data_IF_974595839054
#
_entry.id   IF_974595839054
#
_cell.length_a   1.000
_cell.length_b   1.000
_cell.length_c   1.000
_cell.angle_alpha   90.00
_cell.angle_beta   90.00
_cell.angle_gamma   90.00
#
_symmetry.space_group_name_H-M   'P 1'
#
loop_
_entity.id
_entity.type
_entity.pdbx_description
1 polymer ?
#
# COMPACT_ATOMS: atom_id res chain seq x y z
N UNK A 1 -4.65 9.76 9.87
CA UNK A 1 -3.23 8.85 10.35
C UNK A 1 -2.12 8.26 8.89
N UNK A 2 -2.57 7.21 8.55
CA UNK A 2 -2.00 5.91 7.59
C UNK A 2 -1.56 6.84 6.61
N UNK A 3 -2.28 7.60 5.42
CA UNK A 3 -1.50 8.18 4.27
C UNK A 3 -0.47 9.13 5.19
N UNK A 4 -0.21 10.20 6.19
CA UNK A 4 0.54 11.05 6.56
C UNK A 4 1.91 9.62 7.04
N UNK A 5 1.37 8.74 7.44
CA UNK A 5 3.05 7.68 7.79
C UNK A 5 3.93 7.45 7.09
N UNK A 6 2.78 7.57 5.36
CA UNK A 6 3.87 6.71 4.17
C UNK A 6 3.84 7.98 3.64
N UNK A 7 3.63 9.01 3.82
CA UNK A 7 3.94 10.18 3.10
C UNK A 7 5.40 10.78 3.96
N UNK A 8 5.35 10.34 4.87
CA UNK A 8 6.60 10.89 5.69
C UNK A 8 7.93 9.86 5.13
N UNK A 9 7.40 8.63 4.63
CA UNK A 9 8.65 8.16 4.37
C UNK A 9 8.85 8.72 2.52
N UNK A 10 8.50 9.30 1.89
CA UNK A 10 8.67 9.67 0.70
C UNK A 10 9.94 10.58 0.45
N UNK A 11 10.76 10.49 -0.44
CA UNK A 11 11.37 11.33 -0.89
C UNK A 11 10.58 12.86 -1.15
N UNK A 12 11.18 14.23 -1.20
CA UNK A 12 10.51 15.15 -1.87
C UNK A 12 9.95 14.97 -3.08
N UNK A 13 10.84 14.50 -4.44
CA UNK A 13 10.69 14.45 -5.80
C UNK A 13 9.41 13.86 -5.67
N UNK A 14 9.24 12.68 -4.76
CA UNK A 14 7.89 11.56 -5.39
C UNK A 14 6.64 12.50 -5.17
N UNK A 15 6.62 13.21 -3.84
CA UNK A 15 6.01 14.11 -3.08
C UNK A 15 4.99 15.19 -3.93
N UNK A 16 6.39 15.73 -5.07
CA UNK A 16 6.01 17.27 -5.78
C UNK A 16 5.18 16.23 -6.69
N UNK A 17 5.80 15.18 -7.58
CA UNK A 17 5.03 14.43 -8.46
C UNK A 17 4.04 14.02 -8.53
N UNK A 18 4.10 13.45 -6.98
CA UNK A 18 2.38 13.42 -6.81
C UNK A 18 0.96 14.27 -6.81
N UNK A 19 2.25 15.57 -5.80
CA UNK A 19 1.15 16.83 -5.82
C UNK A 19 0.60 17.23 -7.13
N UNK A 20 1.72 17.36 -8.49
CA UNK A 20 1.48 17.96 -9.83
C UNK A 20 0.41 16.93 -10.32
N UNK A 21 0.46 15.36 -9.58
CA UNK A 21 -0.91 14.59 -10.20
C UNK A 21 -2.16 14.74 -9.81
N UNK A 22 -2.61 15.18 -8.78
CA UNK A 22 -3.45 16.11 -8.26
C UNK A 22 -3.92 17.34 -8.58
N UNK A 23 -2.85 17.99 -8.94
CA UNK A 23 -3.09 18.95 -10.19
C UNK A 23 -3.91 18.88 -11.31
N UNK A 24 -2.81 17.71 -11.55
CA UNK A 24 -3.64 17.59 -12.81
C UNK A 24 -4.71 16.96 -13.35
N UNK A 25 -5.11 16.28 -12.44
CA UNK A 25 -6.39 15.19 -12.25
C UNK A 25 -7.40 16.44 -12.17
N UNK A 26 -7.38 17.25 -11.39
CA UNK A 26 -8.41 18.27 -10.98
C UNK A 26 -8.87 18.91 -12.53
N UNK A 27 -7.65 19.18 -13.82
CA UNK A 27 -7.49 20.07 -14.20
C UNK A 27 -8.20 19.33 -15.36
N UNK A 28 -8.02 17.88 -15.70
CA UNK A 28 -8.61 17.42 -16.24
C UNK A 28 -9.94 16.67 -16.00
N UNK A 29 -10.41 16.21 -14.80
CA UNK A 29 -11.38 16.73 -14.49
C UNK A 29 -11.59 14.82 -14.15
N UNK A 30 -10.42 13.91 -13.80
CA UNK A 30 -10.01 12.56 -13.69
C UNK A 30 -10.31 12.81 -12.29
N UNK A 31 -10.90 11.14 -11.72
CA UNK A 31 -10.55 11.24 -10.48
C UNK A 31 -9.45 9.89 -9.73
N UNK A 32 -8.62 10.13 -9.20
CA UNK A 32 -7.56 9.45 -9.04
C UNK A 32 -8.07 8.15 -8.05
N UNK A 33 -8.90 8.82 -7.21
CA UNK A 33 -9.47 7.56 -6.09
C UNK A 33 -10.35 6.86 -6.75
N UNK A 34 -11.58 7.02 -7.90
CA UNK A 34 -11.97 5.99 -8.98
C UNK A 34 -11.15 5.21 -9.09
N UNK A 35 -10.54 5.48 -9.76
CA UNK A 35 -9.33 5.17 -10.75
C UNK A 35 -8.84 3.89 -10.15
N UNK A 36 -8.42 4.44 -8.69
CA UNK A 36 -7.86 3.41 -7.93
C UNK A 36 -8.35 1.63 -7.67
N UNK A 37 -9.86 2.90 -7.53
CA UNK A 37 -10.33 1.46 -6.87
C UNK A 37 -10.98 0.25 -8.07
N UNK A 38 -10.87 1.55 -9.33
CA UNK A 38 -11.27 0.29 -10.92
C UNK A 38 -10.51 -0.24 -11.02
N UNK A 39 -9.11 -0.05 -11.03
CA UNK A 39 -7.61 -0.88 -11.35
C UNK A 39 -7.50 -2.05 -10.28
N UNK A 40 -8.40 -1.97 -8.76
CA UNK A 40 -8.10 -2.76 -7.90
C UNK A 40 -9.25 -3.91 -7.88
N UNK A 41 -10.21 -3.84 -8.87
CA UNK A 41 -11.43 -4.53 -10.01
C UNK A 41 -11.06 -5.40 -10.74
N UNK A 42 -10.07 -5.26 -11.53
CA UNK A 42 -9.24 -6.45 -12.24
C UNK A 42 -8.94 -7.51 -11.59
N UNK A 43 -8.76 -8.14 -10.36
CA UNK A 43 -8.53 -9.44 -10.12
C UNK A 43 -10.00 -9.48 -8.58
N UNK A 44 -10.43 -8.34 -8.14
CA UNK A 44 -11.67 -8.92 -7.07
C UNK A 44 -12.66 -8.43 -7.70
N UNK A 45 -13.43 -7.51 -8.95
CA UNK A 45 -14.31 -8.19 -9.66
C UNK A 45 -14.26 -7.89 -11.17
N UNK A 46 -13.55 -9.14 -12.10
CA UNK A 46 -13.17 -8.87 -12.99
C UNK A 46 -14.71 -8.44 -14.12
N UNK A 47 -16.07 -8.67 -14.08
CA UNK A 47 -16.93 -8.44 -14.59
C UNK A 47 -17.61 -6.91 -14.25
N UNK A 48 -17.83 -6.36 -13.19
CA UNK A 48 -17.87 -5.06 -13.43
C UNK A 48 -16.66 -4.16 -13.38
N UNK A 49 -15.65 -4.67 -13.48
CA UNK A 49 -14.34 -4.27 -13.88
C UNK A 49 -14.75 -3.76 -15.82
N UNK A 50 -14.73 -4.99 -16.57
CA UNK A 50 -15.10 -5.18 -18.13
C UNK A 50 -15.89 -4.31 -18.08
N UNK A 51 -16.56 -3.71 -17.67
CA UNK A 51 -17.81 -2.38 -17.98
C UNK A 51 -17.17 -1.45 -17.62
N UNK A 52 -16.10 -0.81 -16.90
CA UNK A 52 -15.63 0.37 -16.69
C UNK A 52 -14.48 0.85 -17.03
N UNK A 53 -13.79 -0.45 -17.33
CA UNK A 53 -12.15 -0.56 -17.89
C UNK A 53 -12.36 0.80 -19.30
N UNK A 54 -12.98 1.06 -20.04
CA UNK A 54 -13.08 1.86 -21.24
C UNK A 54 -12.87 3.08 -20.61
N UNK A 55 -13.49 3.71 -19.17
CA UNK A 55 -13.10 5.12 -18.72
C UNK A 55 -11.75 5.46 -17.92
N UNK A 56 -11.11 4.35 -18.15
CA UNK A 56 -9.70 4.14 -17.31
C UNK A 56 -8.46 4.80 -18.43
N UNK A 57 -7.43 5.41 -18.10
CA UNK A 57 -6.41 5.42 -18.91
C UNK A 57 -5.23 4.27 -19.77
N UNK A 58 -5.25 4.18 -20.80
CA UNK A 58 -4.37 3.04 -20.89
C UNK A 58 -3.26 2.92 -20.51
N UNK A 59 -2.58 1.50 -20.25
CA UNK A 59 -1.28 1.43 -19.55
C UNK A 59 -0.56 0.70 -20.13
N UNK A 60 0.60 1.26 -20.47
CA UNK A 60 1.86 0.39 -21.30
C UNK A 60 2.29 -0.74 -20.36
N UNK A 61 2.30 -1.92 -21.15
CA UNK A 61 2.84 -3.59 -20.26
C UNK A 61 4.19 -3.26 -19.72
N UNK A 62 5.03 -2.46 -20.06
CA UNK A 62 6.43 -2.17 -19.36
C UNK A 62 6.12 -1.41 -17.57
N UNK A 63 5.06 -0.23 -18.29
CA UNK A 63 4.76 0.36 -16.93
C UNK A 63 4.03 -0.99 -15.66
N UNK A 64 3.07 -2.03 -16.21
CA UNK A 64 2.45 -2.99 -15.75
C UNK A 64 3.41 -3.65 -14.96
N UNK A 65 4.37 -4.05 -15.81
CA UNK A 65 5.33 -5.17 -15.05
C UNK A 65 6.16 -4.76 -13.95
N UNK A 66 6.77 -3.15 -14.03
CA UNK A 66 7.27 -2.15 -13.06
C UNK A 66 6.21 -2.48 -11.75
N UNK A 67 4.65 -2.18 -11.83
CA UNK A 67 4.08 -2.29 -10.46
C UNK A 67 3.75 -2.99 -10.40
N UNK A 68 3.82 -4.25 -11.20
CA UNK A 68 3.30 -5.63 -10.65
C UNK A 68 5.11 -5.92 -9.86
N UNK A 69 6.03 -5.89 -10.05
CA UNK A 69 7.39 -5.67 -9.47
C UNK A 69 7.25 -5.29 -7.73
N UNK A 70 6.94 -4.23 -8.02
CA UNK A 70 6.62 -3.24 -6.77
C UNK A 70 6.02 -3.82 -5.85
N UNK A 71 4.17 -4.15 -6.03
CA UNK A 71 3.25 -4.56 -5.51
C UNK A 71 3.85 -5.97 -4.88
N UNK A 72 4.74 -6.86 -5.40
CA UNK A 72 5.07 -7.98 -5.06
C UNK A 72 6.30 -7.78 -3.72
N UNK A 73 6.91 -6.64 -3.86
CA UNK A 73 8.09 -6.11 -3.05
C UNK A 73 7.31 -5.74 -1.55
N UNK A 74 6.50 -5.40 -2.14
CA UNK A 74 5.23 -4.80 -0.91
C UNK A 74 4.84 -5.68 -0.29
N UNK A 75 4.12 -6.38 -0.83
CA UNK A 75 3.59 -7.38 -0.15
C UNK A 75 4.64 -8.56 0.68
N UNK A 76 5.76 -8.77 0.20
CA UNK A 76 6.46 -9.48 0.97
C UNK A 76 7.03 -8.80 2.26
N UNK A 77 7.29 -7.47 1.86
CA UNK A 77 7.44 -6.28 2.87
C UNK A 77 6.28 -6.74 4.48
N UNK A 78 5.45 -6.65 3.84
CA UNK A 78 4.30 -7.01 4.66
C UNK A 78 3.75 -8.52 5.56
N UNK A 79 4.56 -9.35 4.69
CA UNK A 79 4.47 -10.69 5.05
C UNK A 79 5.60 -10.42 6.43
N UNK A 80 6.54 -10.13 5.96
CA UNK A 80 8.32 -10.73 7.01
C UNK A 80 7.57 -9.84 7.90
N UNK A 81 7.12 -8.20 7.87
CA UNK A 81 6.57 -7.30 9.00
C UNK A 81 5.45 -8.17 9.74
N UNK A 82 4.69 -8.83 9.16
CA UNK A 82 3.47 -9.34 10.00
C UNK A 82 4.45 -10.95 11.48
N UNK A 83 5.17 -11.53 10.29
CA UNK A 83 6.02 -12.37 11.16
C UNK A 83 7.10 -11.75 12.19
N UNK A 84 6.92 -10.67 12.15
CA UNK A 84 7.96 -9.86 13.49
C UNK A 84 7.06 -9.23 14.66
N UNK A 85 5.94 -8.96 13.88
CA UNK A 85 4.90 -7.54 14.59
C UNK A 85 3.28 -8.32 14.54
N UNK A 86 3.35 -9.91 14.99
CA UNK A 86 2.48 -10.23 14.78
C UNK A 86 0.61 -9.26 15.28
N UNK A 87 1.15 -8.86 16.36
CA UNK A 87 -0.10 -8.29 17.24
C UNK A 87 -0.46 -6.68 16.29
N UNK A 88 0.42 -5.82 16.36
CA UNK A 88 0.44 -4.79 15.27
C UNK A 88 -0.73 -5.27 13.97
N UNK A 89 0.27 -6.30 12.89
CA UNK A 89 -0.03 -6.69 12.00
C UNK A 89 -1.17 -7.40 11.81
N UNK A 90 -1.98 -8.28 13.20
CA UNK A 90 -3.52 -9.12 12.99
C UNK A 90 -4.83 -8.19 12.75
N UNK A 91 -4.82 -6.96 12.70
CA UNK A 91 -5.86 -6.15 11.84
C UNK A 91 -5.50 -5.84 10.61
N UNK A 92 -4.21 -6.41 9.86
CA UNK A 92 -3.70 -5.95 8.50
C UNK A 92 -4.67 -6.55 7.14
N UNK A 93 -4.36 -6.33 5.75
CA UNK A 93 -4.34 -7.05 4.62
C UNK A 93 -4.04 -8.22 4.55
N UNK A 94 -4.31 -9.27 3.91
CA UNK A 94 -3.79 -10.63 3.33
C UNK A 94 -2.57 -9.75 2.40
N UNK A 95 -1.42 -10.57 2.28
CA UNK A 95 -0.25 -10.14 1.31
C UNK A 95 -0.64 -10.16 -0.56
N UNK A 96 -1.32 -11.41 -0.48
CA UNK A 96 -0.82 -11.69 -1.91
C UNK A 96 -2.59 -11.84 -2.48
N UNK A 97 -2.17 -11.20 -4.23
CA UNK A 97 -3.43 -11.27 -4.84
C UNK A 97 -3.90 -12.58 -4.90
N UNK A 98 -3.60 -13.81 -4.65
CA UNK A 98 -3.93 -15.25 -5.16
C UNK A 98 -5.20 -15.03 -3.94
N UNK A 99 -4.61 -14.42 -2.62
CA UNK A 99 -5.42 -14.78 -1.40
C UNK A 99 -6.38 -13.82 -1.59
N UNK A 100 -6.88 -13.16 -2.62
CA UNK A 100 -7.86 -12.20 -2.21
C UNK A 100 -9.00 -12.64 -2.00
N UNK A 101 -10.21 -11.90 -1.37
CA UNK A 101 -11.74 -12.32 -1.50
C UNK A 101 -12.93 -10.87 -1.15
N UNK A 102 -13.74 -11.49 -1.30
CA UNK A 102 -14.84 -9.90 -2.30
C UNK A 102 -14.69 -8.77 -1.01
N UNK A 103 -14.24 -9.65 0.31
CA UNK A 103 -14.50 -8.26 1.77
C UNK A 103 -13.27 -8.09 2.04
N UNK A 104 -12.18 -8.91 1.64
CA UNK A 104 -10.30 -8.68 1.88
C UNK A 104 -9.77 -8.42 0.76
N UNK A 105 -8.84 -7.03 0.35
CA UNK A 105 -8.00 -7.07 -0.58
C UNK A 105 -6.57 -6.99 -0.24
N UNK A 106 -5.51 -7.87 -0.85
CA UNK A 106 -4.26 -7.96 -0.49
C UNK A 106 -3.57 -6.41 -0.70
N UNK A 107 -2.00 -7.05 0.09
CA UNK A 107 -1.22 -5.32 -0.36
C UNK A 107 -0.67 -5.61 -1.55
N UNK A 108 -1.04 -6.47 -2.48
CA UNK A 108 -0.67 -6.61 -4.10
C UNK A 108 -1.61 -5.81 -5.10
N UNK A 109 -3.03 -6.08 -4.51
CA UNK A 109 -3.92 -5.14 -5.15
C UNK A 109 -4.07 -4.03 -4.95
N UNK A 110 -3.88 -3.96 -3.57
CA UNK A 110 -4.00 -2.52 -3.22
C UNK A 110 -2.90 -1.13 -3.99
N UNK A 111 -2.06 -2.19 -3.79
CA UNK A 111 -0.36 -1.36 -3.94
C UNK A 111 -0.99 -1.03 -5.86
N UNK A 112 -1.28 -2.31 -6.84
CA UNK A 112 -1.62 -2.10 -8.22
C UNK A 112 -2.16 -0.76 -8.52
N UNK A 113 -3.44 -1.10 -7.62
CA UNK A 113 -4.36 0.06 -7.79
C UNK A 113 -4.07 1.72 -7.30
N UNK A 114 -3.37 1.25 -5.97
CA UNK A 114 -2.89 2.79 -6.31
C UNK A 114 -1.92 3.51 -7.13
N UNK A 115 -0.62 2.29 -7.72
CA UNK A 115 -0.06 2.94 -8.44
C UNK A 115 -0.36 3.50 -10.43
N UNK A 116 -1.36 2.47 -10.47
CA UNK A 116 -1.94 2.50 -11.80
C UNK A 116 -2.49 3.51 -11.80
N UNK A 117 -3.22 4.31 -10.64
CA UNK A 117 -3.66 6.04 -10.38
C UNK A 117 -2.82 6.61 -10.72
N UNK A 118 -1.54 6.38 -10.37
CA UNK A 118 -0.39 7.67 -10.40
C UNK A 118 -0.38 8.12 -12.10
N UNK A 119 0.58 9.57 -12.47
CA UNK A 119 0.90 9.46 -13.66
C UNK A 119 2.31 8.08 -13.59
N UNK A 120 2.61 8.34 -15.13
CA UNK A 120 3.67 7.56 -14.92
C UNK A 120 4.90 7.77 -14.40
N UNK A 121 5.50 9.21 -14.79
CA UNK A 121 6.26 10.14 -13.56
C UNK A 121 6.30 9.68 -12.22
N UNK A 122 5.40 9.71 -11.58
CA UNK A 122 4.85 9.40 -10.17
C UNK A 122 5.25 7.89 -9.32
N UNK A 123 4.80 7.10 -10.62
CA UNK A 123 4.72 5.60 -10.38
C UNK A 123 6.36 4.88 -10.74
N UNK A 124 6.80 5.55 -11.54
CA UNK A 124 8.11 5.22 -11.96
C UNK A 124 9.24 5.37 -10.91
N UNK A 125 9.39 6.69 -10.46
CA UNK A 125 9.88 7.53 -9.30
C UNK A 125 9.73 6.33 -7.90
N UNK A 126 8.74 6.38 -7.77
CA UNK A 126 8.41 5.06 -6.49
C UNK A 126 8.22 3.89 -6.60
N UNK A 127 8.84 3.50 -7.74
CA UNK A 127 8.81 1.82 -7.87
C UNK A 127 10.29 1.88 -7.37
N UNK A 128 11.05 2.62 -8.46
CA UNK A 128 12.73 3.17 -8.20
C UNK A 128 12.84 2.96 -6.40
N UNK A 129 12.47 4.14 -5.88
CA UNK A 129 12.28 4.08 -4.61
C UNK A 129 12.55 2.93 -3.94
N UNK A 130 10.88 1.77 -4.05
CA UNK A 130 11.04 1.00 -3.53
C UNK A 130 12.39 -0.41 -3.98
N UNK A 131 12.15 -0.27 -4.91
CA UNK A 131 13.30 -1.30 -5.64
C UNK A 131 15.11 -0.81 -4.99
N UNK A 132 15.63 -0.02 -4.60
CA UNK A 132 16.84 0.64 -4.12
C UNK A 132 16.77 0.53 -2.88
N UNK A 133 15.62 0.64 -1.91
CA UNK A 133 14.91 -0.28 -0.49
C UNK A 133 15.30 -1.31 -0.48
N UNK A 134 14.90 -2.48 -1.31
CA UNK A 134 14.87 -3.80 -1.44
C UNK A 134 16.34 -4.40 -1.72
N UNK A 135 16.82 -3.45 -2.69
CA UNK A 135 18.69 -3.98 -2.68
C UNK A 135 19.72 -3.55 -1.71
N UNK A 136 19.01 -2.72 -1.33
CA UNK A 136 20.01 -2.51 0.39
C UNK A 136 19.26 -3.08 1.76
N UNK A 137 18.25 -4.23 1.44
CA UNK A 137 17.53 -5.03 2.01
C UNK A 137 16.48 -4.27 3.38
N UNK A 138 16.25 -3.10 3.16
CA UNK A 138 15.33 -2.18 4.03
C UNK A 138 13.68 -2.62 3.52
N UNK A 139 13.23 -2.95 4.88
CA UNK A 139 11.71 -2.90 4.42
C UNK A 139 11.04 -1.99 4.95
N UNK A 140 10.85 -0.77 4.13
CA UNK A 140 9.95 0.20 4.44
C UNK A 140 8.45 -0.19 5.41
N UNK A 141 7.77 -0.74 5.42
CA UNK A 141 6.72 -1.23 6.31
C UNK A 141 7.05 -1.26 7.56
N UNK A 142 8.12 -1.16 8.18
CA UNK A 142 8.88 -1.45 9.66
C UNK A 142 8.55 0.30 9.63
N UNK A 143 9.50 1.55 8.74
CA UNK A 143 9.44 2.58 9.14
C UNK A 143 7.65 3.58 8.95
N UNK A 144 6.63 2.70 7.96
CA UNK A 144 5.33 3.41 7.88
C UNK A 144 4.82 3.17 8.99
N UNK A 145 5.16 1.77 9.50
CA UNK A 145 4.26 1.19 11.00
C UNK A 145 4.79 2.24 12.30
N UNK A 146 6.28 2.15 12.01
CA UNK A 146 6.86 3.10 13.10
C UNK A 146 6.76 4.51 13.14
N UNK A 147 5.89 5.07 12.30
CA UNK A 147 5.26 6.28 11.89
C UNK A 147 3.77 6.48 12.64
N UNK A 148 3.75 5.37 11.84
CA UNK A 148 2.21 5.28 12.42
C UNK A 148 1.84 5.60 13.84
N UNK A 149 2.36 4.17 14.85
CA UNK A 149 2.86 3.77 16.09
C UNK A 149 2.72 4.90 16.65
N UNK A 150 4.66 5.82 16.48
CA UNK A 150 4.62 6.77 17.08
C UNK A 150 3.39 8.57 16.96
N UNK A 151 3.01 8.49 15.43
CA UNK A 151 1.90 9.23 15.74
C UNK A 151 0.80 9.11 16.55
N UNK A 152 0.30 7.58 16.98
CA UNK A 152 -0.80 6.71 18.47
C UNK A 152 0.00 7.14 19.20
N UNK A 153 1.17 8.03 19.57
CA UNK A 153 1.52 7.99 21.01
C UNK A 153 2.69 6.92 21.82
N UNK A 154 2.92 6.04 20.57
CA UNK A 154 3.86 4.80 21.42
C UNK A 154 4.96 5.38 21.25
N UNK A 155 6.47 4.43 22.09
CA UNK A 155 7.83 5.01 21.60
C UNK A 155 8.26 4.67 20.54
N UNK A 156 7.71 2.97 20.29
CA UNK A 156 8.61 2.08 19.40
C UNK A 156 7.29 1.25 18.52
N UNK A 157 7.57 0.48 17.92
CA UNK A 157 7.17 -0.86 17.48
C UNK A 157 7.25 -1.95 18.47
N UNK A 158 7.69 -1.81 19.41
CA UNK A 158 8.28 -3.05 20.16
C UNK A 158 7.62 -2.85 21.31
N UNK A 159 7.13 -1.38 21.32
CA UNK A 159 6.27 -0.89 22.63
C UNK A 159 5.09 -1.30 22.50
N UNK A 160 4.36 -0.92 21.25
CA UNK A 160 3.38 -1.19 20.41
C UNK A 160 3.04 -2.64 21.21
N UNK A 161 3.62 -3.84 20.22
CA UNK A 161 3.49 -5.01 19.64
C UNK A 161 3.12 -5.61 21.19
N UNK A 162 3.92 -5.11 22.25
CA UNK A 162 4.29 -5.44 24.09
C UNK A 162 2.82 -5.44 24.43
N UNK A 163 2.22 -3.82 24.06
CA UNK A 163 1.23 -3.79 25.14
C UNK A 163 -0.12 -4.36 24.34
N UNK A 164 0.15 -4.58 23.08
CA UNK A 164 -1.10 -5.23 22.37
C UNK A 164 -0.96 -7.07 22.99
N UNK A 165 0.29 -7.57 22.99
CA UNK A 165 0.25 -8.80 24.04
C UNK A 165 -0.06 -9.21 25.21
N UNK A 166 -0.35 -8.31 25.95
CA UNK A 166 -0.30 -8.06 27.22
C UNK A 166 -2.02 -8.07 27.03
N UNK A 167 -2.53 -6.96 26.29
CA UNK A 167 -4.02 -6.68 26.37
C UNK A 167 -4.71 -8.38 26.09
N UNK A 168 -4.05 -9.16 24.92
CA UNK A 168 -4.68 -10.12 24.40
C UNK A 168 -4.78 -11.31 25.31
N UNK A 169 -3.71 -11.07 26.23
CA UNK A 169 -3.50 -12.55 27.42
C UNK A 169 -4.25 -12.12 28.14
N UNK A 170 -5.08 -11.13 28.76
CA UNK A 170 -5.57 -10.56 29.48
C UNK A 170 -7.33 -10.92 29.36
N UNK A 171 -7.44 -10.91 28.03
CA UNK A 171 -9.01 -11.45 27.51
C UNK A 171 -9.23 -12.45 27.70
N UNK A 172 -7.82 -13.55 26.99
CA UNK A 172 -7.93 -14.76 27.01
C UNK A 172 -8.02 -15.48 28.26
N UNK A 173 -7.76 -14.99 29.84
CA UNK A 173 -7.78 -14.93 30.88
C UNK A 173 -9.43 -14.81 31.26
N UNK A 174 -9.90 -14.05 31.08
CA UNK A 174 -11.14 -14.02 31.26
C UNK A 174 -12.80 -14.67 31.01
N UNK A 175 -11.57 -15.10 29.72
CA UNK A 175 -13.25 -16.10 28.95
C UNK A 175 -12.91 -17.35 28.81
#
# INVERSE_FOLDING_TARGET
MMRKSQFMTWPEPILDSYFKDLQNAKTEGRNLLFEKYAWMMESTSPEEFQEIQGSLPEIAWIRKSRIDRTAYIQARWGEAFASEYPCIAGGGRIFYTKDDKPWATSIETYTRGELLSYSENTEAQYSEFILNHEEQGVNLTKAVRGNMVRLNGFQSLEHCENKLKEAKSDLRKQG
#
